data_IF_883751193064
#
_entry.id   IF_883751193064
#
_cell.length_a   1.000
_cell.length_b   1.000
_cell.length_c   1.000
_cell.angle_alpha   90.00
_cell.angle_beta   90.00
_cell.angle_gamma   90.00
#
_symmetry.space_group_name_H-M   'P 1'
#
loop_
_entity.id
_entity.type
_entity.pdbx_description
1 polymer ?
#
# COMPACT_ATOMS: atom_id res chain seq x y z
N UNK A 1 13.57 29.13 -17.33
CA UNK A 1 12.87 28.10 -17.87
C UNK A 1 11.70 27.29 -17.85
N UNK A 2 10.95 27.57 -19.26
CA UNK A 2 9.36 26.85 -19.26
C UNK A 2 9.67 25.51 -18.88
N UNK A 3 8.86 25.24 -17.81
CA UNK A 3 8.06 24.07 -17.54
C UNK A 3 7.61 23.55 -18.40
N UNK A 4 7.95 21.65 -18.65
CA UNK A 4 7.75 21.43 -20.00
C UNK A 4 6.49 20.92 -19.11
N UNK A 5 5.15 21.52 -19.67
CA UNK A 5 4.32 20.85 -19.41
C UNK A 5 3.87 19.12 -19.34
N UNK A 6 4.31 18.63 -17.85
CA UNK A 6 3.63 17.37 -17.77
C UNK A 6 2.96 16.75 -18.22
N UNK A 7 2.73 16.05 -19.80
CA UNK A 7 1.26 15.25 -19.94
C UNK A 7 0.60 14.82 -18.88
N UNK A 8 -0.94 15.77 -18.77
CA UNK A 8 -1.45 15.51 -17.99
C UNK A 8 -2.46 14.18 -18.45
N UNK A 9 -2.86 13.57 -17.37
CA UNK A 9 -3.81 12.26 -17.36
C UNK A 9 -5.07 12.81 -17.98
N UNK A 10 -5.54 12.58 -19.19
CA UNK A 10 -6.93 13.10 -19.14
C UNK A 10 -7.94 12.17 -19.06
N UNK A 11 -9.23 13.01 -17.97
CA UNK A 11 -10.52 11.66 -18.14
C UNK A 11 -10.78 10.78 -18.86
N UNK A 12 -10.50 10.64 -20.34
CA UNK A 12 -10.76 10.50 -21.77
C UNK A 12 -10.24 8.57 -21.33
N UNK A 13 -9.11 8.95 -20.89
CA UNK A 13 -7.78 7.87 -21.04
C UNK A 13 -7.64 6.83 -19.73
N UNK A 14 -8.79 7.26 -18.73
CA UNK A 14 -8.70 6.56 -17.85
C UNK A 14 -10.08 5.07 -18.13
N UNK A 15 -9.58 3.82 -18.08
CA UNK A 15 -10.11 2.88 -17.96
C UNK A 15 -10.16 1.82 -16.74
N UNK A 16 -10.83 2.08 -15.54
CA UNK A 16 -10.71 0.92 -14.58
C UNK A 16 -10.32 -0.15 -14.75
N UNK A 17 -9.43 -0.91 -14.50
CA UNK A 17 -9.33 -2.53 -14.87
C UNK A 17 -10.24 -3.29 -13.42
N UNK A 18 -11.27 -4.20 -14.34
CA UNK A 18 -12.03 -4.96 -13.36
C UNK A 18 -11.76 -5.20 -11.86
N UNK A 19 -10.28 -6.22 -12.15
CA UNK A 19 -9.42 -6.92 -11.38
C UNK A 19 -8.90 -5.76 -10.04
N UNK A 20 -9.29 -4.48 -10.21
CA UNK A 20 -8.40 -3.44 -9.85
C UNK A 20 -6.76 -3.28 -10.12
N UNK A 21 -5.93 -4.55 -10.17
CA UNK A 21 -4.62 -4.27 -10.68
C UNK A 21 -4.23 -5.65 -12.35
N UNK A 22 -5.50 -6.22 -12.70
CA UNK A 22 -5.27 -6.81 -13.64
C UNK A 22 -6.93 -6.73 -14.33
N UNK A 23 -6.95 -7.06 -15.64
CA UNK A 23 -8.19 -7.08 -16.33
C UNK A 23 -8.97 -8.29 -16.16
N UNK A 24 -9.28 -9.28 -15.20
CA UNK A 24 -9.39 -10.50 -15.02
C UNK A 24 -8.69 -11.16 -13.85
N UNK A 25 -9.11 -11.76 -12.90
CA UNK A 25 -8.76 -12.28 -12.20
C UNK A 25 -8.73 -13.82 -12.29
N UNK A 26 -7.09 -13.85 -12.20
CA UNK A 26 -6.46 -15.42 -12.80
C UNK A 26 -6.06 -16.37 -11.59
N UNK A 27 -6.03 -17.57 -11.29
CA UNK A 27 -5.08 -18.36 -11.04
C UNK A 27 -3.63 -17.85 -11.02
N UNK A 28 -3.03 -17.71 -10.05
CA UNK A 28 -1.88 -17.37 -9.29
C UNK A 28 -1.30 -17.88 -8.30
N UNK A 29 -0.47 -18.35 -8.42
CA UNK A 29 0.37 -19.41 -7.14
C UNK A 29 1.20 -18.65 -6.11
N UNK A 30 1.62 -17.46 -6.40
CA UNK A 30 2.05 -16.40 -5.34
C UNK A 30 1.16 -16.10 -4.40
N UNK A 31 -0.25 -16.14 -4.40
CA UNK A 31 -1.25 -15.72 -3.80
C UNK A 31 -1.58 -16.57 -2.68
N UNK A 32 -1.37 -18.07 -2.89
CA UNK A 32 -0.49 -18.99 -1.95
C UNK A 32 -2.57 -19.71 -2.26
N UNK A 33 -3.10 -20.81 -1.27
CA UNK A 33 -4.19 -21.57 -1.34
C UNK A 33 -5.21 -21.37 -0.08
N UNK A 34 -5.35 -20.56 0.55
CA UNK A 34 -6.35 -20.03 1.56
C UNK A 34 -7.95 -19.73 0.81
N UNK A 35 -8.51 -20.69 1.71
CA UNK A 35 -10.16 -20.68 1.02
C UNK A 35 -10.68 -20.29 2.07
N UNK A 36 -12.06 -20.21 1.82
CA UNK A 36 -13.08 -20.18 3.03
C UNK A 36 -13.92 -21.36 3.67
N UNK A 37 -13.60 -22.53 2.63
CA UNK A 37 -13.92 -23.69 2.93
C UNK A 37 -13.18 -24.07 4.59
N UNK A 38 -11.75 -23.46 4.82
CA UNK A 38 -11.35 -23.31 5.88
C UNK A 38 -12.12 -22.52 7.03
N UNK A 39 -12.93 -23.48 8.07
CA UNK A 39 -13.62 -22.19 8.86
C UNK A 39 -12.35 -21.63 9.93
N UNK A 40 -11.24 -21.42 10.22
CA UNK A 40 -10.42 -20.77 10.77
C UNK A 40 -10.30 -19.97 9.83
N UNK A 41 -9.89 -19.79 8.57
CA UNK A 41 -10.15 -18.58 7.64
C UNK A 41 -11.35 -17.51 7.74
N UNK A 42 -12.81 -18.14 8.28
CA UNK A 42 -13.75 -17.84 8.08
C UNK A 42 -13.73 -17.08 9.70
N UNK A 43 -13.43 -17.54 10.47
CA UNK A 43 -12.91 -17.19 11.71
C UNK A 43 -11.92 -16.36 12.07
N UNK A 44 -10.99 -16.23 11.32
CA UNK A 44 -10.18 -14.81 11.42
C UNK A 44 -10.70 -13.51 10.98
N UNK A 45 -11.25 -13.72 9.98
CA UNK A 45 -12.21 -12.89 8.64
C UNK A 45 -12.98 -12.22 9.37
N UNK A 46 -13.81 -12.77 10.12
CA UNK A 46 -15.08 -12.91 10.93
C UNK A 46 -14.61 -11.81 12.48
N UNK A 47 -13.74 -12.23 12.87
CA UNK A 47 -13.38 -12.04 14.05
C UNK A 47 -12.51 -10.07 14.24
N UNK A 48 -12.27 -9.79 12.70
CA UNK A 48 -12.06 -8.20 12.40
C UNK A 48 -13.78 -7.53 12.61
N UNK A 49 -14.48 -7.77 12.64
CA UNK A 49 -16.07 -7.50 12.86
C UNK A 49 -16.38 -6.94 13.75
N UNK A 50 -16.49 -5.53 14.02
CA UNK A 50 -16.53 -5.40 15.79
C UNK A 50 -15.23 -5.21 16.70
N UNK A 51 -14.14 -5.45 15.95
CA UNK A 51 -13.13 -5.50 16.15
C UNK A 51 -12.68 -3.66 16.73
N UNK A 52 -12.26 -3.71 18.47
CA UNK A 52 -11.89 -2.53 18.61
C UNK A 52 -10.22 -2.18 19.02
N UNK A 53 -9.68 -1.34 17.18
CA UNK A 53 -8.82 -1.23 17.17
C UNK A 53 -7.89 -0.19 17.80
N UNK A 54 -9.02 0.99 18.12
CA UNK A 54 -8.31 1.87 18.99
C UNK A 54 -7.68 1.46 20.52
N UNK A 55 -8.63 0.60 21.46
CA UNK A 55 -8.22 -0.08 22.57
C UNK A 55 -7.02 -0.81 22.50
N UNK A 56 -6.80 -1.64 21.11
CA UNK A 56 -5.46 -2.70 20.80
C UNK A 56 -4.35 -1.83 20.51
N UNK A 57 -4.44 -0.94 19.88
CA UNK A 57 -3.44 -0.09 19.23
C UNK A 57 -3.46 0.77 20.61
N UNK A 58 -3.65 0.97 21.72
CA UNK A 58 -3.58 2.03 22.52
C UNK A 58 -2.74 0.92 23.86
N UNK A 59 -3.02 -0.15 24.02
CA UNK A 59 -2.08 -1.15 24.69
C UNK A 59 -1.28 -1.82 24.12
N UNK A 60 -1.35 -2.22 23.20
CA UNK A 60 -0.08 -2.94 23.13
C UNK A 60 0.65 -2.08 21.92
N UNK A 61 0.76 -1.02 21.04
CA UNK A 61 1.53 -0.40 20.67
C UNK A 61 1.96 0.91 21.12
N UNK A 62 3.37 1.73 20.67
CA UNK A 62 3.94 2.77 20.94
C UNK A 62 4.81 3.87 19.40
N UNK A 63 5.26 4.61 19.54
CA UNK A 63 6.20 4.99 18.24
C UNK A 63 7.25 4.56 17.43
N UNK A 64 7.51 2.71 18.43
CA UNK A 64 9.01 2.61 17.64
C UNK A 64 8.26 1.29 17.18
N UNK A 65 7.29 0.83 18.24
CA UNK A 65 6.62 -0.38 17.57
C UNK A 65 5.04 -0.33 17.23
N UNK A 66 4.55 -1.14 16.23
CA UNK A 66 2.68 -1.08 16.12
C UNK A 66 2.52 -2.51 15.93
N UNK A 67 1.56 -3.05 17.04
CA UNK A 67 1.09 -4.19 16.75
C UNK A 67 -0.08 -4.20 16.16
N UNK A 68 -0.10 -4.56 14.91
CA UNK A 68 -1.27 -4.32 13.75
C UNK A 68 -1.68 -5.39 13.30
N UNK A 69 -1.37 -6.48 13.65
CA UNK A 69 -1.60 -8.08 12.82
C UNK A 69 -3.02 -8.15 12.74
N UNK A 70 -3.76 -7.97 14.23
CA UNK A 70 -5.07 -8.59 14.50
C UNK A 70 -5.62 -7.48 13.61
N UNK A 71 -5.49 -6.37 12.97
CA UNK A 71 -6.09 -5.85 11.52
C UNK A 71 -5.68 -6.33 10.34
N UNK A 72 -4.60 -6.22 10.23
CA UNK A 72 -3.88 -6.40 8.50
C UNK A 72 -3.99 -7.85 8.21
N UNK A 73 -3.45 -8.79 9.05
CA UNK A 73 -3.82 -10.56 8.47
C UNK A 73 -5.14 -10.83 8.56
N UNK A 74 -5.97 -10.11 9.09
CA UNK A 74 -7.67 -10.93 8.70
C UNK A 74 -8.39 -10.34 7.35
N UNK A 75 -7.26 -8.51 7.18
CA UNK A 75 -8.05 -8.24 5.97
C UNK A 75 -7.37 -8.90 4.46
N UNK A 76 -6.13 -9.53 5.20
CA UNK A 76 -5.33 -10.19 4.11
C UNK A 76 -5.76 -11.59 3.46
N UNK A 77 -6.66 -11.92 4.96
CA UNK A 77 -6.84 -13.23 4.30
C UNK A 77 -8.05 -13.35 4.19
N UNK A 78 -8.75 -12.43 3.82
CA UNK A 78 -10.28 -12.27 2.91
C UNK A 78 -9.57 -11.71 1.59
N UNK A 79 -8.79 -10.85 1.44
CA UNK A 79 -8.28 -10.65 -0.06
C UNK A 79 -7.63 -12.15 -0.66
N UNK A 80 -6.74 -13.04 -0.28
CA UNK A 80 -6.87 -14.28 -0.53
C UNK A 80 -7.77 -15.21 -0.73
N UNK A 81 -8.28 -15.34 0.23
CA UNK A 81 -9.44 -16.31 -0.49
C UNK A 81 -10.53 -15.73 -0.66
N UNK A 82 -10.80 -14.28 -1.41
CA UNK A 82 -11.36 -14.25 -1.62
C UNK A 82 -11.14 -14.30 -3.56
N UNK A 83 -9.96 -13.87 -3.78
CA UNK A 83 -9.27 -13.90 -4.80
C UNK A 83 -9.20 -15.40 -5.39
N UNK A 84 -8.97 -16.20 -4.54
CA UNK A 84 -8.92 -17.92 -4.86
C UNK A 84 -10.26 -18.12 -5.05
N UNK A 85 -11.86 -17.95 -4.71
CA UNK A 85 -13.02 -18.33 -4.86
C UNK A 85 -13.07 -17.89 -6.37
N UNK A 86 -12.66 -16.41 -6.77
CA UNK A 86 -13.21 -16.00 -8.08
C UNK A 86 -12.13 -16.84 -8.94
N UNK A 87 -11.00 -16.60 -8.96
CA UNK A 87 -10.27 -17.72 -9.74
C UNK A 87 -10.32 -18.89 -9.64
N UNK A 88 -11.05 -19.88 -8.97
CA UNK A 88 -11.43 -20.75 -9.05
C UNK A 88 -13.15 -21.11 -8.97
N UNK A 89 -13.81 -20.40 -9.49
CA UNK A 89 -15.50 -20.41 -9.87
C UNK A 89 -15.99 -21.07 -8.69
N UNK A 90 -15.51 -21.03 -7.43
CA UNK A 90 -16.31 -21.78 -6.07
C UNK A 90 -17.30 -20.56 -5.94
N UNK A 91 -18.20 -20.87 -5.80
CA UNK A 91 -19.66 -20.51 -5.53
C UNK A 91 -20.09 -20.45 -4.02
N UNK A 92 -19.49 -21.22 -3.24
CA UNK A 92 -19.59 -21.24 -2.13
C UNK A 92 -18.97 -20.35 -1.09
N UNK A 93 -17.96 -20.37 -1.32
CA UNK A 93 -16.91 -19.32 -1.36
C UNK A 93 -16.94 -18.24 -1.61
N UNK A 94 -17.55 -17.85 -2.67
CA UNK A 94 -17.91 -16.36 -2.83
C UNK A 94 -19.01 -16.00 -2.46
N UNK A 95 -19.96 -16.72 -1.84
CA UNK A 95 -20.95 -16.26 -0.96
C UNK A 95 -20.64 -16.13 0.30
N UNK A 96 -19.63 -16.64 1.10
CA UNK A 96 -19.14 -16.24 2.32
C UNK A 96 -18.57 -15.10 2.29
N UNK A 97 -17.66 -14.46 1.27
CA UNK A 97 -17.20 -13.65 0.70
C UNK A 97 -18.04 -12.44 0.65
N UNK A 98 -19.06 -12.79 0.23
CA UNK A 98 -20.24 -11.90 0.18
C UNK A 98 -20.40 -11.06 1.46
N UNK A 99 -21.33 -12.25 2.45
CA UNK A 99 -21.55 -12.10 3.25
C UNK A 99 -20.81 -11.42 4.33
N UNK A 100 -19.53 -11.51 4.15
CA UNK A 100 -18.80 -11.32 5.32
C UNK A 100 -18.17 -9.49 4.77
N UNK A 101 -17.81 -9.17 3.29
CA UNK A 101 -17.99 -8.44 2.85
C UNK A 101 -19.05 -7.10 3.08
N UNK A 102 -20.36 -7.68 3.03
CA UNK A 102 -21.39 -6.73 3.75
C UNK A 102 -21.60 -6.63 5.48
N UNK A 103 -21.39 -7.79 6.24
CA UNK A 103 -21.42 -7.51 7.54
C UNK A 103 -20.51 -6.81 8.03
N UNK A 104 -19.23 -6.38 7.62
CA UNK A 104 -18.17 -5.45 8.25
C UNK A 104 -18.76 -3.66 7.64
N UNK A 105 -19.47 -3.88 6.61
CA UNK A 105 -19.84 -2.28 6.12
C UNK A 105 -21.17 -2.21 6.99
N UNK A 106 -21.91 -2.92 7.53
CA UNK A 106 -23.55 -3.09 8.29
C UNK A 106 -22.46 -2.52 9.48
N UNK A 107 -21.78 -3.07 10.36
CA UNK A 107 -21.34 -3.04 11.54
C UNK A 107 -20.30 -1.94 11.33
N UNK A 108 -20.05 -1.44 10.80
CA UNK A 108 -19.03 0.04 10.65
C UNK A 108 -17.81 -0.41 11.16
N UNK A 109 -17.03 -1.33 10.58
CA UNK A 109 -15.86 -2.11 10.91
C UNK A 109 -14.88 -1.02 10.81
N UNK A 110 -13.81 -0.62 11.97
CA UNK A 110 -12.81 0.27 12.09
C UNK A 110 -13.30 1.78 11.94
N UNK A 111 -14.85 1.93 11.58
CA UNK A 111 -15.10 3.50 11.31
C UNK A 111 -14.62 4.71 12.69
N UNK A 112 -15.18 3.66 14.12
CA UNK A 112 -14.40 4.08 15.06
C UNK A 112 -13.15 4.92 15.56
N UNK A 113 -11.89 3.95 14.40
CA UNK A 113 -10.48 4.49 14.84
C UNK A 113 -10.30 6.17 14.45
N UNK A 114 -9.31 6.35 14.73
CA UNK A 114 -8.54 7.65 14.66
C UNK A 114 -9.12 8.27 12.84
N UNK A 115 -9.48 9.33 12.81
CA UNK A 115 -9.60 10.03 11.59
C UNK A 115 -8.42 10.94 11.09
N UNK A 116 -8.39 11.08 9.69
CA UNK A 116 -7.24 12.04 9.60
C UNK A 116 -7.30 13.70 10.24
N UNK A 117 -8.52 14.04 10.36
CA UNK A 117 -8.60 15.54 11.21
C UNK A 117 -8.61 15.12 12.80
N UNK A 118 -9.07 14.28 13.05
CA UNK A 118 -8.78 14.29 14.35
C UNK A 118 -7.43 13.76 14.90
N UNK A 119 -6.43 13.80 14.08
CA UNK A 119 -5.16 13.66 14.36
C UNK A 119 -4.42 14.82 14.29
N UNK A 120 -5.04 16.06 14.13
CA UNK A 120 -4.58 17.37 14.03
C UNK A 120 -4.82 17.66 15.53
N UNK A 121 -5.24 17.58 16.52
CA UNK A 121 -5.41 17.74 18.24
C UNK A 121 -4.60 16.13 19.06
N UNK A 122 -3.95 15.67 18.16
CA UNK A 122 -3.37 14.14 18.97
C UNK A 122 -1.30 14.52 18.94
N UNK A 123 -1.20 14.63 19.94
CA UNK A 123 0.82 14.40 20.10
C UNK A 123 1.33 13.35 18.86
N UNK A 124 2.41 14.34 18.51
CA UNK A 124 3.18 13.47 17.42
C UNK A 124 3.92 12.60 18.05
N UNK A 125 4.42 11.53 17.29
CA UNK A 125 4.71 10.51 17.42
C UNK A 125 6.13 10.80 17.92
N UNK A 126 6.43 9.90 19.32
CA UNK A 126 8.38 10.31 19.27
C UNK A 126 8.04 11.83 20.41
N UNK A 127 7.04 11.83 21.13
CA UNK A 127 6.41 12.74 22.12
C UNK A 127 7.97 12.78 22.72
N UNK A 128 8.48 14.09 23.26
CA UNK A 128 9.76 13.97 24.24
C UNK A 128 10.64 13.08 23.53
N UNK A 129 10.79 12.88 22.34
CA UNK A 129 11.70 12.14 21.96
C UNK A 129 12.05 10.75 22.70
N UNK A 130 10.48 10.39 22.99
CA UNK A 130 10.71 8.84 23.48
C UNK A 130 9.71 7.93 22.20
N UNK A 131 10.62 6.75 22.40
CA UNK A 131 10.05 5.73 21.64
C UNK A 131 8.74 4.98 22.08
N UNK A 132 8.70 4.68 23.47
CA UNK A 132 7.34 4.17 24.10
C UNK A 132 6.23 4.96 23.79
N UNK A 133 6.28 6.59 23.82
CA UNK A 133 4.99 7.39 23.32
C UNK A 133 4.23 6.87 22.49
N UNK A 134 3.18 6.81 22.86
CA UNK A 134 1.63 6.82 21.50
C UNK A 134 1.81 7.49 20.23
N UNK A 135 1.87 6.62 18.66
CA UNK A 135 1.88 7.67 17.86
C UNK A 135 0.61 7.86 17.04
N UNK A 136 -0.12 8.42 17.62
CA UNK A 136 -1.53 8.16 16.91
C UNK A 136 -1.99 8.14 14.87
N UNK A 137 -0.66 8.89 14.43
CA UNK A 137 -0.80 8.42 13.28
C UNK A 137 -0.82 6.88 13.10
N UNK A 138 0.26 6.09 13.76
CA UNK A 138 -0.32 4.59 13.22
C UNK A 138 -1.38 3.86 13.34
N UNK A 139 -2.27 4.34 14.01
CA UNK A 139 -3.73 4.19 14.52
C UNK A 139 -3.92 3.97 13.01
N UNK A 140 -4.34 5.76 12.69
CA UNK A 140 -4.96 6.14 11.49
C UNK A 140 -4.58 5.39 10.44
N UNK A 141 -3.07 5.26 10.24
CA UNK A 141 -2.24 4.74 9.11
C UNK A 141 -3.00 3.37 8.82
N UNK A 142 -2.88 2.48 9.90
CA UNK A 142 -3.35 0.99 9.33
C UNK A 142 -4.90 0.74 9.00
N UNK A 143 -5.45 1.42 9.83
CA UNK A 143 -6.95 1.35 9.91
C UNK A 143 -7.35 2.09 8.45
N UNK A 144 -6.74 3.22 7.95
CA UNK A 144 -6.72 3.99 6.19
C UNK A 144 -6.61 2.93 5.60
N UNK A 145 -4.94 1.76 5.34
CA UNK A 145 -4.74 0.97 4.92
C UNK A 145 -5.75 -0.35 4.63
N UNK A 146 -6.29 -1.00 6.26
CA UNK A 146 -7.16 -2.20 6.08
C UNK A 146 -8.38 -1.42 5.32
N UNK A 147 -9.02 -0.17 5.50
CA UNK A 147 -9.83 0.07 4.95
C UNK A 147 -9.21 0.10 2.89
N UNK A 148 -8.37 0.63 2.40
CA UNK A 148 -7.73 0.13 1.15
C UNK A 148 -8.14 -0.68 0.50
N UNK A 149 -7.60 -1.98 1.47
CA UNK A 149 -7.74 -3.47 1.26
C UNK A 149 -8.97 -4.21 1.26
N UNK A 150 -9.87 -3.57 2.43
CA UNK A 150 -11.35 -4.04 1.95
C UNK A 150 -12.05 -3.70 0.64
N UNK A 151 -11.80 -2.23 0.72
CA UNK A 151 -12.64 -2.10 -0.67
C UNK A 151 -11.85 -2.83 -2.08
N UNK A 152 -10.88 -3.33 -2.07
CA UNK A 152 -10.10 -4.31 -3.06
C UNK A 152 -11.18 -5.60 -3.35
N UNK A 153 -11.47 -5.94 -1.69
CA UNK A 153 -12.51 -7.12 -2.23
C UNK A 153 -13.32 -7.13 -2.45
N UNK A 154 -14.09 -5.26 -1.89
CA UNK A 154 -15.38 -5.25 -2.52
C UNK A 154 -15.52 -5.20 -3.91
N UNK A 155 -14.46 -4.22 -4.73
CA UNK A 155 -14.49 -4.25 -6.04
C UNK A 155 -15.03 -5.57 -7.18
N UNK A 156 -13.84 -6.55 -6.14
CA UNK A 156 -13.82 -7.97 -7.09
C UNK A 156 -14.95 -8.70 -6.47
N UNK A 157 -16.00 -8.48 -5.66
CA UNK A 157 -17.31 -8.93 -5.71
C UNK A 157 -18.65 -8.16 -6.04
N UNK A 158 -18.06 -6.86 -6.42
CA UNK A 158 -19.17 -5.91 -6.60
C UNK A 158 -20.56 -6.22 -7.36
N UNK A 159 -20.18 -6.92 -8.48
CA UNK A 159 -21.14 -7.77 -9.63
C UNK A 159 -22.05 -8.80 -8.54
N UNK A 160 -21.70 -9.64 -7.55
CA UNK A 160 -22.40 -10.62 -6.87
C UNK A 160 -23.30 -10.15 -6.00
N UNK A 161 -23.38 -8.82 -5.58
CA UNK A 161 -24.03 -7.80 -4.45
C UNK A 161 -25.46 -7.86 -4.75
N UNK A 162 -26.70 -7.83 -4.80
CA UNK A 162 -27.68 -6.88 -4.73
C UNK A 162 -28.00 -5.71 -4.43
N UNK A 163 -28.85 -5.03 -4.91
CA UNK A 163 -29.22 -3.71 -4.69
C UNK A 163 -29.18 -2.97 -3.33
N UNK A 164 -29.62 -3.80 -2.26
CA UNK A 164 -29.79 -3.09 -0.98
C UNK A 164 -28.49 -3.43 -0.60
N UNK A 165 -28.01 -4.81 -0.73
CA UNK A 165 -26.26 -4.87 0.07
C UNK A 165 -25.11 -3.75 -0.81
N UNK A 166 -25.38 -3.58 -2.45
CA UNK A 166 -24.50 -2.36 -2.74
C UNK A 166 -24.70 -1.13 -2.18
N UNK A 167 -26.06 -0.79 -1.77
CA UNK A 167 -26.23 0.15 -0.67
C UNK A 167 -25.59 0.25 0.26
N UNK A 168 -25.63 -0.77 1.20
CA UNK A 168 -24.91 -0.44 2.26
C UNK A 168 -23.48 -0.59 2.26
N UNK A 169 -22.72 -1.37 1.53
CA UNK A 169 -21.27 -1.07 0.90
C UNK A 169 -20.91 0.09 0.92
N UNK A 170 -21.76 0.87 -0.31
CA UNK A 170 -21.52 1.90 -0.39
C UNK A 170 -21.35 3.15 0.15
N UNK A 171 -22.58 3.18 0.91
CA UNK A 171 -23.09 4.06 2.14
C UNK A 171 -21.29 4.03 3.17
N UNK A 172 -21.10 3.00 3.45
CA UNK A 172 -20.09 2.31 4.63
C UNK A 172 -18.42 3.10 3.60
N UNK A 173 -18.50 2.25 2.34
CA UNK A 173 -17.18 3.41 2.03
C UNK A 173 -17.16 4.69 1.57
N UNK A 174 -18.42 5.48 1.56
CA UNK A 174 -18.92 6.88 1.30
C UNK A 174 -18.18 7.45 2.69
N UNK A 175 -18.42 7.20 3.63
CA UNK A 175 -18.05 7.95 4.83
C UNK A 175 -16.55 7.54 5.17
N UNK A 176 -15.94 6.26 5.28
CA UNK A 176 -14.71 5.85 5.02
C UNK A 176 -13.78 6.69 4.65
N UNK A 177 -14.08 6.91 3.28
CA UNK A 177 -13.43 7.51 2.13
C UNK A 177 -13.12 9.16 2.84
N UNK A 178 -14.41 9.53 3.14
CA UNK A 178 -14.64 11.27 3.77
C UNK A 178 -13.52 11.34 4.89
N UNK A 179 -13.42 10.25 5.99
CA UNK A 179 -12.81 10.21 7.05
C UNK A 179 -11.36 10.22 6.69
N UNK A 180 -10.85 9.26 6.49
CA UNK A 180 -9.61 8.38 6.00
C UNK A 180 -8.97 8.77 4.95
N UNK A 181 -9.27 9.11 3.37
CA UNK A 181 -8.80 9.07 2.31
C UNK A 181 -8.91 10.73 1.86
N UNK A 182 -9.89 11.14 1.56
CA UNK A 182 -10.31 12.69 1.37
C UNK A 182 -9.44 13.40 1.53
N UNK A 183 -9.21 13.81 3.02
CA UNK A 183 -8.51 14.88 3.31
C UNK A 183 -7.02 14.70 2.59
N UNK A 184 -6.56 13.38 2.85
CA UNK A 184 -5.21 13.52 1.36
C UNK A 184 -5.00 14.28 -0.21
N UNK A 185 -5.62 14.41 -0.58
CA UNK A 185 -5.77 15.05 -1.76
C UNK A 185 -5.65 16.42 -1.72
N UNK A 186 -5.24 17.42 -0.46
CA UNK A 186 -4.97 18.32 -0.41
C UNK A 186 -3.74 18.24 0.81
N UNK A 187 -3.32 17.51 0.69
CA UNK A 187 -1.79 16.84 2.02
C UNK A 187 -1.05 17.52 1.36
N UNK A 188 0.38 18.74 1.71
CA UNK A 188 0.85 18.80 0.97
C UNK A 188 1.77 17.99 1.79
N UNK A 189 2.79 17.24 0.73
CA UNK A 189 4.07 16.55 1.24
C UNK A 189 4.87 16.65 0.43
N UNK A 190 5.81 16.73 1.51
CA UNK A 190 7.50 17.17 0.98
C UNK A 190 8.69 16.28 1.19
N UNK A 191 8.43 15.27 1.82
CA UNK A 191 9.34 14.20 2.12
C UNK A 191 8.49 12.61 2.15
N UNK A 192 9.50 12.17 1.71
CA UNK A 192 9.28 10.18 1.95
C UNK A 192 8.32 9.99 1.19
N UNK A 193 7.98 8.23 1.22
CA UNK A 193 7.40 7.24 0.33
C UNK A 193 6.95 6.45 1.24
N UNK A 194 5.75 6.43 1.05
CA UNK A 194 4.79 4.96 2.38
C UNK A 194 3.69 3.83 1.69
N UNK A 195 3.78 3.39 2.81
CA UNK A 195 2.52 2.48 2.17
C UNK A 195 1.40 2.73 1.42
N UNK A 196 1.12 2.23 0.16
CA UNK A 196 -0.37 2.50 -0.67
C UNK A 196 0.17 3.85 -0.97
N UNK A 197 0.91 4.01 -1.61
CA UNK A 197 1.83 5.24 -1.54
C UNK A 197 1.08 7.07 -1.43
N UNK A 198 1.40 6.79 0.28
CA UNK A 198 1.07 7.34 1.00
C UNK A 198 -0.72 7.80 1.36
N UNK A 199 -1.47 6.49 0.95
CA UNK A 199 -2.81 7.00 0.53
C UNK A 199 -3.53 7.17 -0.88
N UNK A 200 -2.98 7.01 -1.80
CA UNK A 200 -2.78 7.85 -3.01
C UNK A 200 -3.20 6.36 -3.74
N UNK A 201 -2.83 5.29 -3.57
CA UNK A 201 -3.59 3.87 -3.67
C UNK A 201 -5.07 3.57 -3.21
N UNK A 202 -5.18 3.61 -2.30
CA UNK A 202 -6.43 3.92 -1.03
C UNK A 202 -7.11 5.01 -2.37
N UNK A 203 -7.28 5.98 -2.73
CA UNK A 203 -7.41 7.12 -3.36
C UNK A 203 -8.00 6.70 -4.87
N UNK A 204 -7.48 5.75 -5.37
CA UNK A 204 -7.16 5.53 -6.27
C UNK A 204 -8.34 3.97 -6.09
N UNK A 205 -8.12 3.41 -5.66
CA UNK A 205 -8.87 2.34 -4.83
C UNK A 205 -10.40 2.84 -5.07
N UNK A 206 -10.95 3.26 -4.03
CA UNK A 206 -12.16 4.63 -3.92
C UNK A 206 -12.54 4.81 -5.19
N UNK A 207 -11.58 5.81 -5.87
CA UNK A 207 -11.89 5.78 -7.44
C UNK A 207 -12.88 5.05 -8.39
N UNK A 208 -12.28 3.85 -8.47
CA UNK A 208 -12.56 2.26 -8.96
C UNK A 208 -13.95 2.09 -8.33
N UNK A 209 -13.90 1.89 -7.20
CA UNK A 209 -15.53 1.55 -6.36
C UNK A 209 -16.38 2.19 -7.23
N UNK A 210 -16.04 3.47 -6.66
CA UNK A 210 -17.25 4.97 -7.17
C UNK A 210 -17.15 5.14 -8.60
N UNK A 211 -16.39 4.55 -9.51
CA UNK A 211 -16.28 4.91 -10.80
C UNK A 211 -16.38 6.53 -11.25
N UNK A 212 -15.51 6.79 -10.28
CA UNK A 212 -14.97 8.78 -9.76
C UNK A 212 -13.74 8.63 -10.84
N UNK A 213 -13.76 8.53 -12.54
CA UNK A 213 -12.55 9.10 -13.32
C UNK A 213 -11.86 10.14 -13.24
N UNK A 214 -12.93 11.43 -12.63
CA UNK A 214 -11.88 12.67 -12.28
C UNK A 214 -11.09 12.57 -10.90
N UNK A 215 -11.50 12.11 -10.06
CA UNK A 215 -11.12 11.48 -8.87
C UNK A 215 -9.84 10.87 -9.08
N UNK A 216 -9.67 9.84 -10.29
CA UNK A 216 -8.67 9.26 -10.29
C UNK A 216 -7.85 9.63 -10.99
N UNK A 217 -7.61 10.89 -12.31
CA UNK A 217 -7.12 11.84 -12.95
C UNK A 217 -6.94 12.80 -11.54
N UNK A 218 -7.51 13.18 -11.30
CA UNK A 218 -6.58 14.36 -10.08
C UNK A 218 -5.31 13.52 -9.15
N UNK A 219 -6.26 12.56 -8.66
CA UNK A 219 -4.80 11.77 -7.50
C UNK A 219 -3.68 11.36 -8.30
N UNK A 220 -3.65 10.68 -9.65
CA UNK A 220 -2.52 10.49 -10.73
C UNK A 220 -1.88 11.12 -10.94
N UNK A 221 -2.24 12.74 -11.28
CA UNK A 221 -1.44 14.05 -11.44
C UNK A 221 -0.96 14.56 -10.36
N UNK A 222 -1.45 14.92 -9.32
CA UNK A 222 -1.01 14.92 -7.88
C UNK A 222 0.08 13.93 -7.30
N UNK A 223 0.00 12.72 -7.36
CA UNK A 223 0.93 11.37 -7.21
C UNK A 223 2.32 11.58 -8.03
N UNK A 224 1.97 11.60 -9.11
CA UNK A 224 3.03 12.21 -9.83
C UNK A 224 4.03 13.74 -9.66
N UNK A 225 3.45 14.26 -9.54
CA UNK A 225 3.93 15.27 -9.04
C UNK A 225 4.54 15.32 -7.42
N UNK A 226 4.03 14.41 -6.92
CA UNK A 226 4.89 13.98 -5.90
C UNK A 226 6.16 13.23 -5.69
N UNK A 227 5.94 12.13 -6.61
CA UNK A 227 6.94 11.45 -6.97
C UNK A 227 8.41 12.31 -7.83
N UNK A 228 7.68 12.99 -8.39
CA UNK A 228 8.64 13.66 -9.57
C UNK A 228 9.66 15.14 -8.46
N UNK A 229 8.91 15.01 -7.36
CA UNK A 229 9.49 16.06 -5.76
C UNK A 229 10.31 15.36 -5.15
N UNK A 230 9.80 14.17 -4.65
CA UNK A 230 10.83 13.18 -3.30
C UNK A 230 12.19 12.14 -4.40
N UNK A 231 11.60 11.67 -5.31
CA UNK A 231 12.31 10.87 -5.82
C UNK A 231 13.19 11.85 -6.76
N UNK A 232 14.45 11.78 -6.32
CA UNK A 232 15.93 12.81 -6.27
C UNK A 232 16.50 12.39 -7.90
N UNK A 233 16.87 13.26 -8.78
CA UNK A 233 17.34 12.98 -9.91
C UNK A 233 18.71 12.18 -10.07
N UNK A 234 19.21 11.83 -8.76
CA UNK A 234 20.50 10.34 -8.93
C UNK A 234 19.40 9.10 -8.05
N UNK A 235 18.39 9.23 -8.06
CA UNK A 235 17.69 7.79 -7.61
C UNK A 235 17.41 7.73 -6.13
N UNK A 236 18.01 8.77 -5.25
CA UNK A 236 17.79 8.90 -3.98
C UNK A 236 16.64 9.55 -3.27
N UNK A 237 15.49 8.54 -2.27
CA UNK A 237 14.04 8.98 -1.98
C UNK A 237 14.47 10.05 -0.56
N UNK A 238 14.32 11.08 -1.12
CA UNK A 238 14.19 12.34 0.38
C UNK A 238 13.49 11.57 1.08
N UNK A 239 13.81 11.83 2.68
CA UNK A 239 13.60 11.46 3.60
C UNK A 239 14.19 9.71 3.93
N UNK A 240 13.10 8.92 2.93
CA UNK A 240 13.40 7.21 2.76
C UNK A 240 14.50 7.28 2.61
N UNK A 241 15.52 7.63 2.09
CA UNK A 241 17.09 6.79 1.73
C UNK A 241 18.34 7.39 2.38
N UNK A 242 17.64 8.52 3.37
CA UNK A 242 18.68 9.02 4.17
C UNK A 242 17.97 8.98 5.88
N UNK A 243 17.43 7.61 6.23
CA UNK A 243 16.87 7.21 7.31
C UNK A 243 18.26 6.60 8.25
N UNK A 244 19.61 7.24 7.84
CA UNK A 244 20.68 6.36 8.23
C UNK A 244 21.34 5.02 8.30
N UNK A 245 20.78 4.28 9.39
CA UNK A 245 21.27 3.09 9.30
C UNK A 245 19.91 1.99 9.18
N UNK A 246 18.94 2.82 8.69
CA UNK A 246 17.75 2.25 7.84
C UNK A 246 17.14 2.75 6.77
N UNK A 247 18.62 3.69 6.05
CA UNK A 247 17.82 4.06 4.47
C UNK A 247 17.82 3.02 3.75
N UNK A 248 18.65 1.61 3.38
CA UNK A 248 17.97 0.54 2.40
C UNK A 248 16.81 0.42 2.50
N UNK A 249 16.45 0.06 4.00
CA UNK A 249 14.93 -0.32 4.63
C UNK A 249 13.77 0.36 3.90
N UNK A 250 14.51 2.21 4.35
CA UNK A 250 12.80 2.72 3.94
C UNK A 250 13.06 3.24 2.38
N UNK A 251 14.41 2.91 1.91
CA UNK A 251 14.51 3.51 0.46
C UNK A 251 13.47 2.04 -0.49
N UNK A 252 13.87 1.02 -0.20
CA UNK A 252 12.92 0.28 -1.07
C UNK A 252 11.97 -0.04 -0.27
N UNK A 253 11.39 -0.22 0.51
CA UNK A 253 9.72 0.19 1.22
C UNK A 253 9.13 1.26 0.32
N UNK A 254 9.62 2.61 -0.19
CA UNK A 254 9.08 3.69 -0.99
C UNK A 254 9.19 3.65 -2.61
N UNK A 255 10.52 2.73 -2.72
CA UNK A 255 10.54 2.68 -3.94
C UNK A 255 9.40 1.61 -4.63
N UNK A 256 9.38 0.08 -3.41
CA UNK A 256 7.62 -0.68 -3.78
C UNK A 256 6.84 0.02 -4.00
N UNK A 257 6.16 0.74 -3.12
CA UNK A 257 4.86 1.89 -2.97
C UNK A 257 5.14 2.37 -4.40
N UNK A 258 6.25 3.20 -4.36
CA UNK A 258 5.97 4.24 -5.55
C UNK A 258 6.18 2.71 -7.28
N UNK A 259 6.40 2.47 -7.19
CA UNK A 259 6.58 1.23 -8.49
C UNK A 259 5.16 0.64 -8.46
N UNK A 260 4.30 -0.11 -7.36
CA UNK A 260 2.99 -0.15 -7.47
C UNK A 260 1.92 0.70 -7.86
N UNK A 261 2.29 1.99 -7.69
CA UNK A 261 1.42 3.01 -8.26
C UNK A 261 1.43 3.25 -9.45
N UNK A 262 2.59 3.29 -9.75
CA UNK A 262 3.16 3.86 -10.98
C UNK A 262 2.42 2.56 -12.38
N UNK A 263 2.65 1.26 -11.95
CA UNK A 263 2.28 0.14 -12.37
C UNK A 263 0.40 0.37 -12.60
N UNK A 264 -0.12 0.53 -11.46
CA UNK A 264 -1.34 0.87 -11.56
C UNK A 264 -2.17 2.03 -12.55
N UNK A 265 -1.46 2.93 -12.28
CA UNK A 265 -1.97 4.45 -12.86
C UNK A 265 -1.46 3.98 -15.13
N UNK A 266 -0.61 3.09 -14.81
CA UNK A 266 -0.60 2.98 -16.30
C UNK A 266 -1.47 1.99 -16.78
N UNK A 267 -1.30 0.53 -15.79
CA UNK A 267 -2.97 -0.27 -16.60
C UNK A 267 -4.02 0.03 -16.83
N UNK A 268 -4.22 1.45 -15.93
CA UNK A 268 -5.52 2.41 -15.99
C UNK A 268 -5.24 3.04 -17.22
N UNK A 269 -4.41 3.63 -18.15
CA UNK A 269 -4.07 4.59 -19.48
C UNK A 269 -3.14 5.68 -18.74
N UNK A 270 -3.10 5.80 -17.89
CA UNK A 270 -2.62 6.66 -17.72
C UNK A 270 -0.66 7.01 -18.49
N UNK A 271 -0.17 7.84 -18.76
CA UNK A 271 1.19 7.88 -19.38
C UNK A 271 1.84 8.44 -18.23
N UNK A 272 3.18 7.77 -18.09
CA UNK A 272 3.88 8.52 -16.75
C UNK A 272 5.09 9.09 -17.76
N UNK A 273 5.16 10.08 -16.86
CA UNK A 273 5.78 10.90 -17.52
C UNK A 273 7.36 10.67 -17.74
N UNK A 274 8.14 10.91 -18.61
CA UNK A 274 9.43 10.58 -19.24
C UNK A 274 11.01 10.92 -17.34
N UNK A 275 10.55 11.97 -17.03
CA UNK A 275 11.69 12.06 -16.25
C UNK A 275 10.60 11.53 -14.81
N UNK A 276 9.87 11.37 -14.26
CA UNK A 276 9.44 10.36 -13.40
C UNK A 276 9.96 8.79 -13.91
N UNK A 277 9.72 8.28 -14.84
CA UNK A 277 10.69 6.97 -15.08
C UNK A 277 11.56 6.91 -15.44
N UNK A 278 12.89 7.46 -16.04
CA UNK A 278 14.06 7.63 -15.13
C UNK A 278 14.43 7.98 -13.71
N UNK A 279 13.60 8.86 -12.96
CA UNK A 279 14.17 8.61 -11.45
C UNK A 279 13.78 7.07 -10.70
N UNK A 280 12.57 6.34 -11.45
CA UNK A 280 12.10 5.19 -10.98
C UNK A 280 13.38 4.06 -11.49
N UNK A 281 13.79 4.23 -12.84
CA UNK A 281 15.12 3.58 -12.74
C UNK A 281 16.01 3.49 -11.81
N UNK A 282 16.63 4.96 -11.82
CA UNK A 282 17.78 5.24 -10.96
C UNK A 282 17.55 4.72 -9.30
N UNK A 283 16.27 4.71 -8.86
CA UNK A 283 15.87 4.29 -8.03
C UNK A 283 15.96 2.94 -7.29
N UNK A 284 15.57 2.18 -8.65
CA UNK A 284 15.93 0.61 -8.89
C UNK A 284 17.24 0.26 -8.81
N UNK A 285 18.35 1.29 -9.36
CA UNK A 285 19.56 0.90 -9.45
C UNK A 285 20.65 1.27 -7.60
N UNK A 286 19.56 2.36 -7.08
CA UNK A 286 20.37 2.62 -5.88
C UNK A 286 19.81 1.56 -5.04
N UNK A 287 18.48 1.18 -5.05
CA UNK A 287 18.38 -0.01 -4.34
C UNK A 287 19.61 -1.46 -4.23
N UNK A 288 19.84 -1.80 -5.64
CA UNK A 288 20.24 -2.76 -5.40
C UNK A 288 22.41 -2.14 -5.27
N UNK A 289 22.30 -1.25 -5.36
CA UNK A 289 23.61 -0.06 -4.85
C UNK A 289 23.63 -0.53 -3.42
N UNK A 290 22.68 0.04 -2.76
CA UNK A 290 22.24 -0.33 -1.20
C UNK A 290 22.62 -2.04 -0.49
N UNK A 291 22.62 -3.19 -1.26
CA UNK A 291 22.98 -4.28 -1.58
C UNK A 291 23.75 -5.10 -1.53
N UNK A 292 24.28 -4.29 -2.81
CA UNK A 292 26.09 -4.94 -3.05
C UNK A 292 27.29 -4.15 -2.86
N UNK A 293 27.09 -2.83 -2.11
CA UNK A 293 27.85 -1.69 -1.66
C UNK A 293 27.51 -0.71 -0.93
N UNK A 294 26.86 -1.47 0.54
CA UNK A 294 26.46 -0.32 1.52
C UNK A 294 27.26 0.95 1.68
N UNK A 295 28.82 0.94 1.52
CA UNK A 295 29.28 1.65 2.05
C UNK A 295 29.15 3.16 0.70
N UNK A 296 29.45 2.83 -0.04
CA UNK A 296 28.91 3.73 -1.25
C UNK A 296 27.50 3.94 -1.08
N UNK A 297 26.40 3.63 -1.06
CA UNK A 297 25.37 3.84 -0.73
C UNK A 297 24.73 4.73 0.23
N UNK A 298 25.17 4.56 1.34
CA UNK A 298 25.59 5.96 2.65
C UNK A 298 26.52 7.10 2.54
N UNK A 299 27.45 7.19 1.40
CA UNK A 299 28.17 8.38 1.25
C UNK A 299 27.39 9.41 -0.01
N UNK A 300 26.52 9.62 0.48
CA UNK A 300 25.57 10.15 -0.58
C UNK A 300 24.64 11.01 0.83
N UNK A 301 25.73 12.22 1.14
CA UNK A 301 24.86 13.13 1.85
C UNK A 301 23.72 13.51 1.94
N UNK A 302 22.87 13.86 3.05
CA UNK A 302 21.68 14.62 2.97
C UNK A 302 21.82 16.24 2.94
N UNK A 303 21.15 16.93 1.74
CA UNK A 303 21.47 18.37 1.91
C UNK A 303 19.99 19.05 2.90
N UNK A 304 20.27 19.59 4.16
CA UNK A 304 19.17 19.72 4.85
C UNK A 304 19.24 18.70 6.27
N UNK A 305 17.82 19.92 6.78
CA UNK A 305 17.69 19.13 8.44
C UNK A 305 16.73 17.45 8.10
N UNK A 306 17.84 16.27 9.14
CA UNK A 306 16.81 15.38 8.51
C UNK A 306 16.68 14.49 10.11
N UNK A 307 15.62 14.90 10.76
CA UNK A 307 15.13 14.90 12.13
C UNK A 307 14.85 13.30 11.69
N UNK A 308 14.59 12.25 10.96
CA UNK A 308 13.82 10.89 10.98
C UNK A 308 15.63 10.18 11.14
N UNK A 309 16.50 10.48 10.76
CA UNK A 309 17.77 9.47 10.57
C UNK A 309 18.23 8.85 12.13
N UNK A 310 18.31 7.57 11.67
CA UNK A 310 18.76 6.83 12.99
C UNK A 310 20.32 6.49 12.86
N UNK A 311 20.73 7.43 13.74
CA UNK A 311 22.11 7.47 14.01
C UNK A 311 23.21 6.06 14.61
N UNK A 312 22.21 5.43 15.69
CA UNK A 312 22.29 4.03 16.14
C UNK A 312 22.56 3.00 15.40
N UNK A 313 24.02 2.40 15.10
CA UNK A 313 24.30 1.60 14.55
C UNK A 313 22.80 0.30 15.07
N UNK A 314 23.33 -0.06 16.32
CA UNK A 314 22.42 -1.38 16.68
C UNK A 314 20.92 -1.31 16.28
N UNK A 315 20.77 -0.31 15.67
CA UNK A 315 19.23 -0.45 15.13
C UNK A 315 19.07 -0.68 13.68
N UNK A 316 20.39 -0.94 12.96
CA UNK A 316 20.75 -1.13 11.64
C UNK A 316 19.72 -1.99 10.96
N UNK A 317 19.14 -1.76 9.57
CA UNK A 317 18.44 -3.18 8.88
C UNK A 317 18.83 -2.67 7.31
N UNK A 318 20.06 -3.40 7.21
CA UNK A 318 20.69 -3.37 5.68
C UNK A 318 20.23 -4.62 5.06
N UNK A 319 18.87 -4.21 4.83
CA UNK A 319 18.73 -5.25 3.56
C UNK A 319 17.16 -4.92 2.81
N UNK A 320 16.46 -5.16 2.15
CA UNK A 320 15.56 -4.77 1.21
C UNK A 320 13.93 -5.26 2.32
N UNK A 321 13.31 -4.25 2.03
CA UNK A 321 11.91 -4.14 3.27
C UNK A 321 11.37 -5.45 3.23
N UNK A 322 10.88 -6.29 4.39
CA UNK A 322 10.08 -7.61 3.94
C UNK A 322 8.99 -7.62 3.64
N UNK A 323 8.47 -6.45 4.00
CA UNK A 323 7.07 -6.14 3.47
C UNK A 323 6.77 -6.18 2.39
N UNK A 324 8.16 -5.33 1.47
CA UNK A 324 7.66 -4.69 0.46
C UNK A 324 8.55 -6.18 -1.43
N UNK A 325 8.03 -7.10 -0.63
CA UNK A 325 7.94 -8.47 -1.00
C UNK A 325 7.56 -8.49 -2.73
N UNK A 326 6.87 -7.38 -3.01
CA UNK A 326 6.55 -7.30 -4.12
C UNK A 326 7.43 -6.73 -5.45
N UNK A 327 8.77 -6.31 -4.59
CA UNK A 327 9.73 -5.30 -4.84
C UNK A 327 10.19 -5.51 -6.46
N UNK A 328 10.69 -6.79 -6.44
CA UNK A 328 11.80 -7.58 -7.40
C UNK A 328 10.80 -7.82 -8.94
N UNK A 329 9.37 -8.00 -8.79
CA UNK A 329 8.43 -8.01 -9.63
C UNK A 329 8.60 -6.92 -10.54
N UNK A 330 8.25 -5.86 -9.62
CA UNK A 330 7.91 -4.60 -9.49
C UNK A 330 9.12 -3.64 -10.53
N UNK A 331 10.13 -3.76 -10.14
CA UNK A 331 11.53 -3.33 -10.50
C UNK A 331 11.59 -3.81 -11.36
N UNK A 332 11.06 -5.10 -12.48
CA UNK A 332 11.47 -5.79 -13.61
C UNK A 332 10.08 -5.08 -14.72
N UNK A 333 9.13 -5.41 -13.96
CA UNK A 333 7.70 -4.46 -15.26
C UNK A 333 7.55 -3.81 -15.08
N UNK A 334 8.01 -2.40 -14.05
CA UNK A 334 8.10 -1.18 -14.17
C UNK A 334 9.10 -0.34 -14.95
N UNK A 335 10.44 -1.04 -14.44
CA UNK A 335 11.54 -0.23 -14.77
C UNK A 335 12.85 -1.02 -15.96
N UNK A 336 12.05 -1.99 -15.98
CA UNK A 336 13.35 -3.28 -16.53
C UNK A 336 14.61 -3.79 -15.81
N UNK A 337 14.73 -3.22 -14.48
CA UNK A 337 15.47 -3.57 -13.78
C UNK A 337 15.65 -4.48 -12.71
N UNK A 338 16.21 -5.55 -12.50
CA UNK A 338 16.02 -6.80 -12.30
C UNK A 338 16.72 -6.38 -10.42
N UNK A 339 16.08 -6.63 -9.18
CA UNK A 339 16.99 -6.89 -7.96
C UNK A 339 17.24 -7.57 -7.84
N UNK A 340 18.84 -7.17 -7.44
CA UNK A 340 19.89 -7.60 -6.58
C UNK A 340 19.81 -8.99 -5.77
N UNK A 341 20.50 -10.28 -5.70
CA UNK A 341 19.91 -11.05 -4.30
C UNK A 341 20.28 -10.65 -3.20
N UNK A 342 19.86 -10.09 -2.06
CA UNK A 342 19.63 -10.29 -0.72
C UNK A 342 19.06 -11.25 0.27
N UNK A 343 19.95 -11.74 0.22
CA UNK A 343 19.25 -12.93 1.19
C UNK A 343 18.75 -12.61 2.25
N UNK A 344 19.04 -12.14 3.30
CA UNK A 344 18.19 -11.47 4.51
C UNK A 344 16.66 -11.14 4.50
N UNK A 345 16.64 -10.82 3.04
CA UNK A 345 15.22 -10.31 2.64
C UNK A 345 14.56 -11.45 2.07
N UNK A 346 15.23 -11.93 1.19
CA UNK A 346 14.66 -13.47 0.70
C UNK A 346 14.18 -14.43 1.72
N UNK A 347 15.01 -14.30 2.78
CA UNK A 347 14.34 -15.44 3.78
C UNK A 347 13.54 -14.35 4.92
N UNK A 348 13.27 -13.35 5.03
CA UNK A 348 12.42 -12.60 6.01
C UNK A 348 11.12 -12.19 5.16
N UNK A 349 11.10 -11.91 4.01
CA UNK A 349 10.07 -11.29 3.23
C UNK A 349 8.87 -13.06 3.10
N UNK A 350 9.54 -14.49 3.28
CA UNK A 350 8.53 -15.38 3.02
C UNK A 350 7.65 -15.61 4.34
N UNK A 351 7.87 -14.90 5.51
CA UNK A 351 7.14 -14.88 6.45
C UNK A 351 5.55 -13.40 5.85
N UNK A 352 5.68 -13.02 5.46
CA UNK A 352 4.64 -12.00 4.51
C UNK A 352 3.56 -12.36 3.23
N UNK A 353 4.89 -13.39 2.85
CA UNK A 353 4.38 -13.79 1.49
C UNK A 353 2.95 -14.63 1.52
N UNK A 354 3.08 -15.47 3.09
CA UNK A 354 2.44 -16.56 3.31
C UNK A 354 0.67 -15.81 3.09
N UNK A 355 0.90 -14.40 3.82
CA UNK A 355 -0.59 -13.96 3.55
C UNK A 355 -1.14 -13.01 2.01
N UNK A 356 -0.27 -13.35 0.98
CA UNK A 356 -0.82 -14.07 -0.66
C UNK A 356 -0.31 -12.81 -1.00
N UNK A 357 -1.30 -11.22 -0.31
CA UNK A 357 -1.03 -9.29 -0.80
C UNK A 357 0.20 -8.95 -0.09
N UNK A 358 0.73 -7.88 -1.14
CA UNK A 358 1.61 -7.01 -0.39
C UNK A 358 0.50 -6.16 -0.05
N UNK A 359 0.25 -5.68 1.08
CA UNK A 359 -0.40 -5.07 1.55
C UNK A 359 0.10 -3.23 1.59
N UNK A 360 1.63 -3.24 1.34
CA UNK A 360 2.33 -1.57 0.63
C UNK A 360 1.58 -0.91 -0.55
N UNK A 361 1.04 -2.13 -1.11
CA UNK A 361 0.33 -1.44 -2.50
C UNK A 361 -0.86 -2.48 -3.04
N UNK A 362 -1.20 -3.33 -2.24
CA UNK A 362 -2.65 -3.75 -2.24
C UNK A 362 -3.04 -5.09 -3.31
N UNK A 363 -1.68 -5.32 -3.91
CA UNK A 363 -2.04 -6.36 -4.60
C UNK A 363 -0.58 -7.50 -4.79
N UNK A 364 -0.68 -8.16 -5.07
CA UNK A 364 0.70 -9.20 -5.32
C UNK A 364 1.58 -9.63 -6.58
N UNK A 365 2.52 -8.28 -6.98
CA UNK A 365 3.59 -8.37 -8.17
C UNK A 365 3.35 -9.67 -8.96
N UNK A 366 3.88 -10.64 -8.53
CA UNK A 366 4.40 -11.87 -8.48
C UNK A 366 3.24 -12.41 -9.67
N UNK A 367 2.28 -12.71 -9.38
CA UNK A 367 1.09 -12.51 -10.75
C UNK A 367 1.41 -11.90 -11.53
N UNK A 368 2.09 -10.69 -11.75
CA UNK A 368 1.89 -10.13 -13.45
C UNK A 368 3.49 -10.69 -13.94
N UNK A 369 3.90 -11.41 -13.52
CA UNK A 369 5.20 -12.35 -13.85
C UNK A 369 4.53 -13.58 -14.40
N UNK A 370 4.06 -14.43 -13.48
CA UNK A 370 3.70 -15.67 -13.38
C UNK A 370 3.00 -16.10 -14.58
N UNK A 371 1.89 -14.77 -15.23
CA UNK A 371 1.23 -14.66 -16.62
C UNK A 371 1.44 -14.26 -17.59
N UNK A 372 3.62 -14.26 -17.44
CA UNK A 372 4.05 -13.81 -18.78
C UNK A 372 5.09 -14.63 -18.89
N UNK A 373 4.53 -16.32 -18.83
CA UNK A 373 5.57 -17.51 -19.06
C UNK A 373 4.39 -17.94 -20.30
#
# INVERSE_FOLDING_TARGET
MHNQLQAKVKFKDIKFAPGFYDQSIQTCKAIGNRSFENKNTVNRVSGLIGYDWMSDWKENSNSLNVEHINITEPILWMMTATHNAISNNDKESLLIAKELLVAFAENNTLYDSTGYHELKNKPPCWENNDPNSPCWYHAYEFAKDVFSMYLISAIWLKETLNAKELQIVDRYAAKMYRKFLQPLLNKKHDQGFYAMANGGTGILIYANWSNDKRLAVREINNRFTYIDKVFLEDGYINNNSFRGYRGQWYHSYGLNSALGYVYLAKLWGAEVPEKIQKKLVKASEITNLAITDWAKFKSREFSGANPNKISNKKNARKHTHQMAFSLDALMEVVTGVKLKHDPIYLQKRKYHMKDGFDGLIGFNAHCLTENVK
#
